data_IF_119845994968
#
_entry.id   IF_119845994968
#
_cell.length_a   1.000
_cell.length_b   1.000
_cell.length_c   1.000
_cell.angle_alpha   90.00
_cell.angle_beta   90.00
_cell.angle_gamma   90.00
#
_symmetry.space_group_name_H-M   'P 1'
#
loop_
_entity.id
_entity.type
_entity.pdbx_description
1 polymer ?
#
# COMPACT_ATOMS: atom_id res chain seq x y z
N UNK A 1 -22.46 -34.54 27.06
CA UNK A 1 -20.88 -34.41 26.38
C UNK A 1 -20.89 -32.94 25.58
N UNK A 2 -22.17 -32.29 25.06
CA UNK A 2 -22.07 -31.23 24.30
C UNK A 2 -21.68 -29.96 24.91
N UNK A 3 -22.06 -30.09 26.29
CA UNK A 3 -21.79 -28.37 27.30
C UNK A 3 -20.24 -28.68 27.21
N UNK A 4 -19.51 -29.49 27.67
CA UNK A 4 -18.05 -29.56 28.06
C UNK A 4 -16.98 -28.73 26.85
N UNK A 5 -17.57 -28.98 25.68
CA UNK A 5 -16.73 -29.29 24.91
C UNK A 5 -17.01 -27.43 24.23
N UNK A 6 -18.26 -27.26 24.87
CA UNK A 6 -18.53 -25.55 24.51
C UNK A 6 -17.23 -24.62 24.85
N UNK A 7 -17.83 -25.41 27.04
CA UNK A 7 -16.54 -24.60 27.46
C UNK A 7 -15.28 -24.35 27.19
N UNK A 8 -14.61 -25.26 26.41
CA UNK A 8 -13.35 -25.27 26.09
C UNK A 8 -13.20 -24.33 25.27
N UNK A 9 -13.63 -24.26 23.83
CA UNK A 9 -13.82 -23.37 22.73
C UNK A 9 -13.75 -21.84 23.06
N UNK A 10 -14.65 -21.72 24.43
CA UNK A 10 -14.67 -20.20 24.81
C UNK A 10 -13.18 -19.86 26.06
N UNK A 11 -13.07 -20.92 26.59
CA UNK A 11 -11.54 -20.95 27.47
C UNK A 11 -10.62 -20.89 26.24
N UNK A 12 -10.53 -21.02 25.14
CA UNK A 12 -9.16 -21.06 24.21
C UNK A 12 -9.66 -19.58 23.30
N UNK A 13 -11.03 -19.07 22.96
CA UNK A 13 -11.01 -18.12 22.30
C UNK A 13 -10.84 -16.77 23.13
N UNK A 14 -11.16 -16.43 24.57
CA UNK A 14 -10.89 -15.38 25.26
C UNK A 14 -9.50 -14.82 25.57
N UNK A 15 -8.24 -16.09 25.60
CA UNK A 15 -7.03 -15.76 25.90
C UNK A 15 -6.64 -15.13 24.54
N UNK A 16 -6.91 -15.95 23.28
CA UNK A 16 -6.82 -15.59 22.17
C UNK A 16 -7.38 -14.56 21.81
N UNK A 17 -8.68 -14.19 21.90
CA UNK A 17 -8.50 -12.23 21.32
C UNK A 17 -7.69 -11.32 22.72
N UNK A 18 -7.27 -11.74 23.72
CA UNK A 18 -6.61 -11.54 24.31
C UNK A 18 -5.50 -11.07 24.31
N UNK A 19 -4.54 -12.18 23.39
CA UNK A 19 -3.21 -11.95 22.71
C UNK A 19 -3.29 -11.15 21.46
N UNK A 20 -4.42 -11.21 20.89
CA UNK A 20 -4.07 -10.44 19.80
C UNK A 20 -4.26 -9.54 20.01
N UNK A 21 -5.35 -8.97 21.09
CA UNK A 21 -5.43 -7.26 21.18
C UNK A 21 -4.23 -6.31 21.98
N UNK A 22 -3.55 -7.56 22.96
CA UNK A 22 -2.41 -7.13 23.49
C UNK A 22 -0.93 -7.45 22.76
N UNK A 23 -1.12 -7.93 21.98
CA UNK A 23 0.01 -8.47 20.78
C UNK A 23 0.81 -6.80 20.03
N UNK A 24 2.04 -6.21 20.49
CA UNK A 24 2.36 -4.61 20.01
C UNK A 24 2.40 -4.90 18.74
N UNK A 25 3.05 -5.56 18.26
CA UNK A 25 3.21 -6.80 16.56
C UNK A 25 1.69 -7.16 15.90
N UNK A 26 0.39 -6.75 16.47
CA UNK A 26 -0.91 -6.65 15.96
C UNK A 26 -1.92 -5.53 16.34
N UNK A 27 -0.95 -4.71 17.34
CA UNK A 27 -1.56 -3.20 17.24
C UNK A 27 -1.59 -2.57 16.16
N UNK A 28 -2.54 -1.87 15.72
CA UNK A 28 -2.25 -0.22 14.57
C UNK A 28 -0.76 0.52 15.15
N UNK A 29 0.01 0.56 14.39
CA UNK A 29 0.86 1.86 14.74
C UNK A 29 0.36 2.65 13.75
N UNK A 30 0.39 4.06 14.51
CA UNK A 30 0.07 5.32 13.84
C UNK A 30 0.69 5.85 12.71
N UNK A 31 0.34 5.75 11.60
CA UNK A 31 1.57 6.29 10.62
C UNK A 31 2.50 7.52 10.95
N UNK A 32 3.40 8.40 11.20
CA UNK A 32 4.48 8.72 11.74
C UNK A 32 3.94 10.13 12.03
N UNK A 33 3.82 10.12 13.56
CA UNK A 33 3.48 11.59 13.89
C UNK A 33 4.06 12.54 13.05
N UNK A 34 3.72 13.89 12.92
CA UNK A 34 3.69 15.29 12.36
C UNK A 34 4.54 15.71 13.12
N UNK A 35 5.55 15.39 13.43
CA UNK A 35 6.95 15.91 14.24
C UNK A 35 7.56 16.29 13.32
N UNK A 36 7.61 17.51 12.16
CA UNK A 36 8.50 18.63 11.61
C UNK A 36 7.73 18.68 10.37
N UNK A 37 5.94 18.83 10.73
CA UNK A 37 5.83 19.38 9.36
C UNK A 37 5.86 21.00 9.87
N UNK A 38 6.34 22.33 9.17
CA UNK A 38 6.50 23.38 9.06
C UNK A 38 4.91 24.03 9.12
N UNK A 39 4.43 24.69 10.35
CA UNK A 39 3.59 25.46 10.00
C UNK A 39 2.56 25.53 8.79
N UNK A 40 1.51 24.73 8.61
CA UNK A 40 0.56 24.94 7.01
C UNK A 40 1.19 23.55 6.36
N UNK A 41 2.27 22.87 6.47
CA UNK A 41 1.69 21.86 5.39
C UNK A 41 1.28 20.99 5.05
N UNK A 42 0.87 19.85 4.36
CA UNK A 42 0.38 18.55 4.32
C UNK A 42 1.52 17.52 4.17
N UNK A 43 1.41 16.24 4.81
CA UNK A 43 2.42 15.04 4.30
C UNK A 43 1.78 14.67 2.86
N UNK A 44 2.65 13.95 1.83
CA UNK A 44 2.70 13.74 0.92
C UNK A 44 2.36 12.30 1.03
N UNK A 45 1.51 11.65 0.62
CA UNK A 45 1.72 10.44 1.02
C UNK A 45 1.05 9.68 -0.54
N UNK A 46 1.76 8.42 -0.86
CA UNK A 46 1.74 7.62 -2.18
C UNK A 46 1.45 6.23 -2.02
N UNK A 47 -0.15 6.18 -2.06
CA UNK A 47 -0.06 4.94 -2.30
C UNK A 47 0.18 4.03 -3.72
N UNK A 48 0.42 2.70 -3.36
CA UNK A 48 1.41 2.09 -4.41
C UNK A 48 0.62 0.94 -5.16
N UNK A 49 -0.05 0.72 -6.42
CA UNK A 49 -0.82 -0.42 -6.05
C UNK A 49 -0.64 -1.12 -7.42
N UNK A 50 -1.30 -2.60 -7.80
CA UNK A 50 -0.57 -3.27 -8.89
C UNK A 50 -2.36 -2.80 -9.91
N UNK A 51 -3.20 -2.85 -9.87
CA UNK A 51 -4.86 -2.64 -10.05
C UNK A 51 -5.85 -1.76 -9.74
N UNK A 52 -6.32 -1.33 -10.90
CA UNK A 52 -7.28 -0.92 -10.64
C UNK A 52 -8.43 -1.46 -9.89
N UNK A 53 -8.75 -1.24 -8.80
CA UNK A 53 -9.90 -1.42 -7.48
C UNK A 53 -9.04 -2.26 -6.60
N UNK A 54 -7.40 -2.39 -5.91
CA UNK A 54 -6.91 -2.64 -5.22
C UNK A 54 -6.56 -1.36 -4.14
N UNK A 55 -7.21 -0.64 -4.68
CA UNK A 55 -7.23 0.96 -3.95
C UNK A 55 -8.37 0.99 -2.68
N UNK A 56 -9.56 0.41 -3.49
CA UNK A 56 -10.62 0.62 -2.99
C UNK A 56 -11.06 -1.06 -2.08
N UNK A 57 -10.19 -2.00 -2.48
CA UNK A 57 -11.02 -3.18 -2.19
C UNK A 57 -9.67 -3.35 -0.78
N UNK A 58 -8.64 -3.17 -0.73
CA UNK A 58 -7.83 -3.50 0.01
C UNK A 58 -6.95 -1.64 1.16
N UNK A 59 -7.19 -0.78 0.34
CA UNK A 59 -6.91 0.69 0.97
C UNK A 59 -7.67 1.14 1.84
N UNK A 60 -9.27 0.77 1.40
CA UNK A 60 -10.45 2.17 1.59
C UNK A 60 -9.93 2.57 2.74
N UNK A 61 -10.50 1.82 4.29
CA UNK A 61 -10.59 2.11 5.32
C UNK A 61 -9.30 2.83 5.44
N UNK A 62 -8.42 2.86 5.16
CA UNK A 62 -6.96 3.46 5.77
C UNK A 62 -6.84 4.69 4.92
N UNK A 63 -7.43 4.81 3.92
CA UNK A 63 -7.54 6.13 2.55
C UNK A 63 -8.26 7.01 3.32
N UNK A 64 -9.93 6.58 3.82
CA UNK A 64 -10.45 7.53 4.50
C UNK A 64 -10.49 7.96 5.66
N UNK A 65 -9.58 7.33 6.36
CA UNK A 65 -8.65 7.37 7.88
C UNK A 65 -7.60 8.48 7.72
N UNK A 66 -7.09 8.71 6.80
CA UNK A 66 -6.32 9.62 6.58
C UNK A 66 -6.89 10.78 6.12
N UNK A 67 -7.54 10.77 5.01
CA UNK A 67 -8.70 12.01 4.34
C UNK A 67 -9.12 12.60 5.75
N UNK A 68 -9.66 12.11 6.42
CA UNK A 68 -10.48 12.83 7.75
C UNK A 68 -9.49 13.38 8.63
N UNK A 69 -8.54 12.88 8.68
CA UNK A 69 -7.01 13.99 9.25
C UNK A 69 -6.62 15.24 8.86
N UNK A 70 -7.13 15.48 7.39
CA UNK A 70 -7.08 16.79 6.91
C UNK A 70 -5.65 17.07 7.24
N UNK A 71 -4.78 16.32 7.20
CA UNK A 71 -2.86 17.37 6.91
C UNK A 71 -2.20 15.76 6.27
N UNK A 72 -3.16 14.95 5.38
CA UNK A 72 -2.12 14.43 4.38
C UNK A 72 -2.59 14.89 3.26
N UNK A 73 -1.91 14.86 2.07
CA UNK A 73 -1.96 15.22 0.72
C UNK A 73 -1.64 13.83 -0.10
N UNK A 74 -3.13 12.67 -0.75
CA UNK A 74 -3.01 11.52 -1.01
C UNK A 74 -2.82 11.71 -2.25
N UNK A 75 -2.12 10.70 -2.64
CA UNK A 75 -1.79 10.12 -4.58
C UNK A 75 -2.08 8.97 -4.85
N UNK A 76 -1.93 8.07 -5.70
CA UNK A 76 -2.28 7.07 -6.23
C UNK A 76 -1.35 6.85 -7.32
N UNK A 77 -0.35 5.67 -7.38
CA UNK A 77 0.45 5.18 -8.39
C UNK A 77 -0.20 3.78 -8.50
N UNK A 78 -0.79 3.48 -9.79
CA UNK A 78 -1.37 2.49 -10.11
C UNK A 78 -0.59 1.70 -11.36
N UNK A 79 0.40 0.79 -11.13
CA UNK A 79 1.15 0.02 -11.93
C UNK A 79 0.45 -0.76 -13.63
N UNK A 80 -0.29 -0.57 -13.28
CA UNK A 80 -1.61 -1.13 -15.04
C UNK A 80 -2.77 -1.11 -14.68
N UNK A 81 -3.47 -1.14 -16.36
CA UNK A 81 -4.82 -0.90 -16.70
C UNK A 81 -5.41 -1.76 -16.28
N UNK A 82 -5.46 -2.69 -15.55
CA UNK A 82 -6.02 -4.12 -15.23
C UNK A 82 -6.09 -4.82 -16.31
N UNK A 83 -5.89 -4.66 -17.36
CA UNK A 83 -6.34 -5.17 -18.59
C UNK A 83 -5.61 -6.34 -19.65
N UNK A 84 -6.10 -7.43 -18.32
CA UNK A 84 -6.18 -8.52 -18.60
C UNK A 84 -7.58 -9.14 -19.56
N UNK A 85 -8.70 -8.29 -18.81
CA UNK A 85 -9.91 -8.84 -19.74
C UNK A 85 -10.61 -7.92 -21.05
N UNK A 86 -9.51 -7.14 -21.86
CA UNK A 86 -9.28 -5.57 -22.30
C UNK A 86 -10.54 -4.81 -21.70
N UNK A 87 -10.38 -4.75 -20.67
CA UNK A 87 -11.26 -4.10 -20.10
C UNK A 87 -10.36 -2.73 -19.19
N UNK A 88 -9.10 -2.33 -19.48
CA UNK A 88 -8.52 -1.75 -19.41
C UNK A 88 -8.27 -0.16 -19.12
N UNK A 89 -8.91 0.65 -20.13
CA UNK A 89 -9.60 1.82 -20.41
C UNK A 89 -11.19 2.16 -19.46
N UNK A 90 -11.61 0.99 -19.02
CA UNK A 90 -12.91 1.59 -18.18
C UNK A 90 -12.14 1.41 -16.56
N UNK A 91 -11.61 0.30 -16.33
CA UNK A 91 -11.13 -0.09 -15.08
C UNK A 91 -10.44 1.20 -14.90
N UNK A 92 -10.11 1.92 -15.51
CA UNK A 92 -9.16 3.06 -15.31
C UNK A 92 -9.93 4.38 -15.25
N UNK A 93 -10.86 4.47 -15.53
CA UNK A 93 -12.05 5.45 -15.67
C UNK A 93 -12.80 5.10 -13.83
N UNK A 94 -12.99 3.67 -13.68
CA UNK A 94 -13.72 3.49 -12.48
C UNK A 94 -12.57 3.79 -11.36
N UNK A 95 -11.30 3.37 -11.32
CA UNK A 95 -10.27 3.39 -10.00
C UNK A 95 -10.45 5.13 -10.03
N UNK A 96 -10.10 6.22 -11.12
CA UNK A 96 -10.51 7.58 -10.76
C UNK A 96 -11.82 7.96 -10.21
N UNK A 97 -12.91 7.25 -10.24
CA UNK A 97 -13.97 7.68 -10.00
C UNK A 97 -14.03 6.84 -8.47
N UNK A 98 -13.49 5.85 -8.18
CA UNK A 98 -13.81 4.66 -6.82
C UNK A 98 -12.51 6.19 -5.59
N UNK A 99 -11.34 6.45 -6.25
CA UNK A 99 -10.30 7.17 -5.63
C UNK A 99 -11.00 8.73 -5.51
N UNK A 100 -11.87 9.26 -5.99
CA UNK A 100 -13.03 10.44 -5.50
C UNK A 100 -13.61 10.14 -4.44
N UNK A 101 -14.33 8.99 -4.67
CA UNK A 101 -14.89 8.68 -2.99
C UNK A 101 -14.40 8.25 -2.18
N UNK A 102 -13.41 7.61 -2.08
CA UNK A 102 -11.48 7.57 -1.23
C UNK A 102 -11.10 9.03 -1.00
N UNK A 103 -11.55 10.14 -1.43
CA UNK A 103 -10.85 11.99 -0.76
C UNK A 103 -9.40 11.85 -1.80
N UNK A 104 -8.89 10.87 -2.92
CA UNK A 104 -7.92 11.19 -3.44
C UNK A 104 -8.68 12.00 -4.32
N UNK A 105 -7.94 13.54 -4.69
CA UNK A 105 -8.27 14.18 -5.83
C UNK A 105 -7.85 13.47 -7.48
N UNK A 106 -8.61 13.37 -8.43
CA UNK A 106 -8.64 12.85 -9.74
C UNK A 106 -7.51 13.18 -10.48
N UNK A 107 -6.96 14.18 -10.35
CA UNK A 107 -5.12 14.73 -10.32
C UNK A 107 -4.06 13.75 -10.37
N UNK A 108 -4.59 13.25 -8.80
CA UNK A 108 -3.54 12.91 -7.67
C UNK A 108 -3.85 11.08 -8.20
N UNK A 109 -4.43 10.83 -9.33
CA UNK A 109 -4.33 9.45 -9.19
C UNK A 109 -3.81 9.04 -11.11
N UNK A 110 -2.73 8.55 -11.00
CA UNK A 110 -1.74 7.99 -12.07
C UNK A 110 -2.04 6.30 -12.46
N UNK A 111 -2.31 6.08 -13.21
CA UNK A 111 -2.79 4.91 -13.74
C UNK A 111 -1.85 4.49 -14.76
N UNK A 112 -0.62 4.06 -14.84
CA UNK A 112 0.16 3.51 -15.84
C UNK A 112 -0.25 2.12 -17.09
N UNK A 113 0.08 2.61 -18.12
CA UNK A 113 0.31 1.80 -19.24
C UNK A 113 1.42 1.64 -19.73
N UNK A 114 1.91 0.34 -19.39
CA UNK A 114 3.86 -0.14 -20.04
C UNK A 114 3.67 -1.24 -20.40
N UNK A 115 4.30 -1.27 -21.80
CA UNK A 115 4.19 -2.72 -22.14
C UNK A 115 5.12 -3.93 -21.26
N UNK A 116 5.44 -3.51 -20.02
CA UNK A 116 6.74 -4.40 -19.53
C UNK A 116 5.80 -4.47 -17.94
N UNK A 117 4.66 -3.95 -17.65
CA UNK A 117 3.65 -3.80 -16.83
C UNK A 117 2.52 -4.38 -17.23
N UNK A 118 1.69 -5.02 -17.94
CA UNK A 118 0.92 -5.62 -18.31
C UNK A 118 0.29 -6.87 -17.40
N UNK A 119 -0.98 -6.65 -16.78
CA UNK A 119 -1.78 -7.24 -16.23
C UNK A 119 -1.59 -8.93 -16.65
N UNK A 120 -1.45 -9.90 -15.66
CA UNK A 120 -2.03 -11.36 -16.04
C UNK A 120 -1.18 -12.05 -15.10
N UNK A 121 -1.11 -13.24 -14.41
CA UNK A 121 -0.47 -14.48 -13.62
C UNK A 121 0.82 -14.95 -14.37
N UNK A 122 0.56 -14.62 -16.15
CA UNK A 122 1.79 -15.39 -16.38
C UNK A 122 3.21 -14.07 -16.85
N UNK A 123 2.40 -12.99 -16.29
CA UNK A 123 3.63 -11.70 -16.90
C UNK A 123 4.60 -11.35 -15.99
N UNK A 124 5.71 -11.40 -15.84
CA UNK A 124 7.01 -11.07 -15.82
C UNK A 124 7.37 -9.37 -15.60
N UNK A 125 6.95 -8.93 -14.64
CA UNK A 125 7.04 -7.41 -14.87
C UNK A 125 8.48 -7.04 -14.40
N UNK A 126 9.00 -5.83 -15.22
CA UNK A 126 10.28 -5.43 -15.30
C UNK A 126 10.55 -4.55 -13.81
N UNK A 127 11.12 -4.85 -12.85
CA UNK A 127 11.98 -4.79 -11.43
C UNK A 127 12.00 -2.79 -11.75
N UNK A 128 12.86 -2.80 -13.01
CA UNK A 128 13.91 -1.44 -13.46
C UNK A 128 12.71 -0.64 -13.66
N UNK A 129 11.93 -1.19 -14.70
CA UNK A 129 10.77 0.16 -14.73
C UNK A 129 10.41 0.42 -13.62
N UNK A 130 9.49 -0.63 -12.87
CA UNK A 130 9.07 0.13 -11.80
C UNK A 130 9.39 0.91 -10.66
N UNK A 131 10.78 0.46 -10.33
CA UNK A 131 11.54 1.42 -9.98
C UNK A 131 12.05 3.14 -10.58
N UNK A 132 12.32 3.20 -11.62
CA UNK A 132 12.43 4.50 -12.02
C UNK A 132 10.78 4.97 -12.41
N UNK A 133 9.82 4.73 -12.89
CA UNK A 133 8.35 5.00 -12.40
C UNK A 133 8.20 5.73 -11.43
N UNK A 134 8.21 4.80 -10.06
CA UNK A 134 8.61 5.30 -8.74
C UNK A 134 9.19 6.64 -7.83
N UNK A 135 10.58 6.45 -8.30
CA UNK A 135 11.52 7.56 -8.47
C UNK A 135 11.15 9.04 -8.96
N UNK A 136 10.31 8.36 -10.24
CA UNK A 136 10.07 10.07 -10.24
C UNK A 136 8.64 10.31 -10.20
N UNK A 137 7.94 9.50 -9.62
CA UNK A 137 6.80 10.19 -9.03
C UNK A 137 7.26 10.55 -7.52
N UNK A 138 8.27 9.77 -6.92
CA UNK A 138 8.41 10.27 -5.54
C UNK A 138 9.07 11.84 -5.74
N UNK A 139 9.92 11.94 -6.59
CA UNK A 139 10.26 13.02 -6.68
C UNK A 139 9.62 14.06 -7.34
N UNK A 140 9.00 14.17 -8.19
CA UNK A 140 8.07 14.71 -8.67
C UNK A 140 6.94 15.28 -7.63
N UNK A 141 6.71 15.00 -6.97
CA UNK A 141 5.71 14.77 -5.43
C UNK A 141 5.72 15.10 -4.26
N UNK A 142 7.51 15.38 -3.90
CA UNK A 142 7.88 14.66 -2.87
C UNK A 142 7.40 14.18 -1.74
N UNK A 143 7.01 13.08 -2.37
CA UNK A 143 6.51 12.09 -1.15
C UNK A 143 7.54 11.53 0.04
N UNK A 144 6.84 11.69 0.90
CA UNK A 144 6.94 11.49 2.23
C UNK A 144 6.81 9.71 2.76
N UNK A 145 5.46 9.42 2.41
CA UNK A 145 5.19 7.99 2.78
C UNK A 145 4.66 7.61 1.48
N UNK A 146 4.84 5.94 1.61
CA UNK A 146 4.84 5.07 0.87
C UNK A 146 3.61 4.24 1.68
N UNK A 147 2.59 3.73 0.89
CA UNK A 147 1.35 2.84 1.38
C UNK A 147 1.37 1.50 0.00
N UNK A 148 1.78 0.50 0.53
CA UNK A 148 2.18 -0.78 -0.11
C UNK A 148 1.68 -1.93 -0.20
N UNK A 149 1.58 -3.18 -0.85
CA UNK A 149 1.54 -4.51 -0.41
C UNK A 149 3.23 -5.20 0.47
N UNK A 150 2.86 -6.06 1.10
CA UNK A 150 3.86 -6.75 2.08
C UNK A 150 4.50 -7.67 0.97
N UNK A 151 5.56 -8.14 1.03
CA UNK A 151 6.52 -9.40 0.14
C UNK A 151 4.76 -10.69 -0.18
N UNK A 152 3.71 -11.00 0.17
CA UNK A 152 3.17 -11.98 -0.29
C UNK A 152 2.23 -11.22 -1.15
N UNK A 153 2.01 -10.20 -0.80
CA UNK A 153 0.84 -9.73 -2.24
C UNK A 153 -0.37 -10.13 -1.73
N UNK A 154 -0.78 -9.91 -0.81
CA UNK A 154 -2.17 -10.08 -0.40
C UNK A 154 -2.83 -11.56 -0.82
N UNK A 155 -2.60 -11.57 -2.22
CA UNK A 155 -3.37 -13.16 -2.43
C UNK A 155 -2.25 -14.18 -2.77
N UNK A 156 -0.91 -13.49 -2.93
CA UNK A 156 0.41 -14.32 -3.73
C UNK A 156 0.08 -13.43 -5.32
N UNK A 157 -0.76 -12.44 -5.64
CA UNK A 157 -1.01 -12.38 -7.13
C UNK A 157 0.66 -11.77 -7.41
N UNK A 158 1.34 -12.35 -8.56
CA UNK A 158 2.53 -12.19 -8.69
C UNK A 158 2.82 -10.60 -9.26
N UNK A 159 2.10 -10.06 -9.32
CA UNK A 159 2.10 -8.27 -9.77
C UNK A 159 2.17 -7.32 -8.87
N UNK A 160 0.98 -8.07 -7.40
CA UNK A 160 1.02 -7.45 -6.36
C UNK A 160 2.55 -7.71 -5.82
N UNK A 161 3.14 -8.70 -5.34
CA UNK A 161 5.05 -9.57 -5.14
C UNK A 161 5.87 -8.71 -6.55
N UNK A 162 5.57 -7.96 -7.56
CA UNK A 162 6.19 -7.22 -8.29
C UNK A 162 6.85 -5.72 -7.37
N UNK A 163 5.36 -5.27 -7.42
CA UNK A 163 5.01 -4.12 -6.44
C UNK A 163 5.78 -3.83 -5.49
N UNK A 164 5.56 -4.96 -4.49
CA UNK A 164 6.54 -4.59 -3.35
C UNK A 164 7.67 -5.00 -4.01
N UNK A 165 8.21 -5.98 -4.60
CA UNK A 165 9.92 -6.11 -4.77
C UNK A 165 10.29 -4.84 -5.22
N UNK A 166 9.67 -4.44 -6.05
CA UNK A 166 10.25 -2.60 -7.06
C UNK A 166 10.19 -1.46 -5.81
N UNK A 167 9.03 -1.53 -4.75
CA UNK A 167 9.20 -0.31 -3.99
C UNK A 167 10.57 -0.85 -2.90
N UNK A 168 10.92 -2.44 -2.46
CA UNK A 168 12.18 -2.77 -1.66
C UNK A 168 13.20 -2.73 -2.35
N UNK A 169 13.15 -2.58 -3.75
CA UNK A 169 14.74 -2.09 -5.12
C UNK A 169 14.84 -0.26 -4.72
N UNK A 170 13.81 -0.07 -4.69
CA UNK A 170 13.83 1.51 -5.17
C UNK A 170 14.31 1.81 -3.58
N UNK A 171 13.97 1.52 -2.50
CA UNK A 171 14.54 1.75 -1.39
C UNK A 171 16.01 1.41 -0.82
N UNK A 172 16.42 0.14 -1.15
CA UNK A 172 17.93 -0.31 -1.87
C UNK A 172 19.05 0.83 -2.27
N UNK A 173 18.31 1.40 -3.56
CA UNK A 173 18.74 2.61 -4.28
C UNK A 173 19.14 3.38 -3.77
N UNK A 174 18.87 3.41 -2.45
CA UNK A 174 18.57 5.10 -2.04
C UNK A 174 17.72 5.76 -1.54
N UNK A 175 16.42 5.67 -1.81
CA UNK A 175 15.14 5.88 -1.58
C UNK A 175 15.73 6.94 -1.80
N UNK A 176 15.85 8.21 -2.41
CA UNK A 176 16.42 9.72 -2.05
C UNK A 176 16.24 9.88 -3.50
N UNK A 177 15.75 11.27 -3.78
CA UNK A 177 16.33 12.12 -4.49
C UNK A 177 17.43 12.16 -5.41
N UNK A 178 17.50 12.39 -6.41
CA UNK A 178 18.74 12.91 -6.69
C UNK A 178 18.99 14.60 -6.87
N UNK A 179 20.16 14.83 -5.49
CA UNK A 179 20.13 15.67 -4.98
C UNK A 179 19.20 16.94 -3.86
N UNK A 180 20.14 17.14 -2.97
CA UNK A 180 20.32 17.92 -2.11
C UNK A 180 19.05 18.12 -0.87
N UNK A 181 18.04 17.33 -1.10
CA UNK A 181 16.49 17.67 -0.15
C UNK A 181 16.34 16.06 0.55
N UNK A 182 17.09 15.89 1.24
CA UNK A 182 17.13 15.20 2.70
C UNK A 182 15.95 15.02 3.73
N UNK A 183 14.75 14.25 2.80
CA UNK A 183 13.60 13.93 3.68
C UNK A 183 13.62 12.17 3.41
N UNK A 184 14.03 11.05 4.21
CA UNK A 184 13.44 9.70 3.93
C UNK A 184 12.56 9.14 3.96
N UNK A 185 12.10 8.97 2.79
CA UNK A 185 11.06 8.21 2.55
C UNK A 185 10.31 7.18 3.14
N UNK A 186 9.43 7.09 4.40
CA UNK A 186 9.08 6.15 4.75
C UNK A 186 7.75 5.10 4.39
N UNK A 187 8.20 3.46 4.48
CA UNK A 187 6.88 2.82 3.38
C UNK A 187 6.58 1.92 4.20
N UNK A 188 5.12 2.00 4.44
CA UNK A 188 4.21 0.94 5.57
C UNK A 188 3.69 -0.10 4.10
N UNK A 189 3.44 -1.32 4.67
CA UNK A 189 3.25 -1.96 3.91
C UNK A 189 2.06 -2.54 4.76
N UNK A 190 0.86 -3.45 3.96
CA UNK A 190 -0.31 -3.88 4.19
C UNK A 190 0.00 -5.81 3.99
N UNK A 191 0.25 -5.85 5.63
CA UNK A 191 0.45 -7.03 6.52
C UNK A 191 -0.38 -8.47 6.03
N UNK A 192 -0.13 -9.36 5.10
CA UNK A 192 -0.77 -10.55 5.08
C UNK A 192 -0.55 -11.67 6.45
N UNK A 193 -1.56 -11.54 6.91
CA UNK A 193 -1.76 -12.72 8.22
C UNK A 193 -2.03 -13.73 8.13
N UNK A 194 -1.80 -14.58 6.80
CA UNK A 194 -2.09 -16.00 6.52
C UNK A 194 -0.30 -16.53 6.59
N UNK A 195 0.67 -16.22 6.79
CA UNK A 195 2.38 -16.54 6.80
C UNK A 195 2.80 -16.51 7.93
N UNK A 196 3.43 -18.13 8.54
CA UNK A 196 3.85 -17.61 9.93
C UNK A 196 5.37 -17.23 9.95
N UNK A 197 5.72 -16.32 8.98
CA UNK A 197 6.85 -15.71 9.13
C UNK A 197 6.47 -14.25 10.02
N UNK A 198 6.62 -14.28 10.84
CA UNK A 198 7.34 -12.96 11.42
C UNK A 198 8.15 -12.45 11.63
N UNK A 199 8.14 -11.83 9.87
CA UNK A 199 9.01 -10.59 9.54
C UNK A 199 8.71 -9.29 9.66
N UNK A 200 7.86 -8.63 10.87
CA UNK A 200 7.67 -6.87 10.87
C UNK A 200 9.23 -6.47 11.04
N UNK A 201 9.89 -6.32 10.27
CA UNK A 201 11.18 -5.32 10.69
C UNK A 201 10.96 -4.32 9.30
N UNK A 202 10.55 -3.36 9.62
CA UNK A 202 10.99 -1.98 9.03
C UNK A 202 11.47 -1.07 9.46
N UNK A 203 12.33 -0.88 9.28
CA UNK A 203 13.05 0.54 9.89
C UNK A 203 13.80 1.50 8.82
#
# INVERSE_FOLDING_TARGET
MLLAGLALGIALLVPFFYFVHRSPALQPQPLPSVQGISNGGKINVLLVVAHPDDESMFFGPTLLSLAQLGVYNIRALCFSTGNADGLGSVRKSEMATACSVLKIPTENVDVVDHPALQDGFSSLWDQTVIVNLLRKTVEDHNVQVILTFDSHGISGHPNHRAVHSGVRAFLLEGGKPTESKRSSVQVWELVSFLHPSLHCLIH
#
